data_IF_301869186475
#
_entry.id   IF_301869186475
#
_cell.length_a   1.000
_cell.length_b   1.000
_cell.length_c   1.000
_cell.angle_alpha   90.00
_cell.angle_beta   90.00
_cell.angle_gamma   90.00
#
_symmetry.space_group_name_H-M   'P 1'
#
loop_
_entity.id
_entity.type
_entity.pdbx_description
1 polymer ?
#
# COMPACT_ATOMS: atom_id res chain seq x y z
N UNK A 1 34.25 -30.54 55.85
CA UNK A 1 34.03 -29.94 54.60
C UNK A 1 33.85 -30.79 54.00
N UNK A 2 32.43 -30.64 53.30
CA UNK A 2 31.59 -30.91 52.09
C UNK A 2 30.49 -29.92 51.22
N UNK A 3 31.57 -28.81 50.24
CA UNK A 3 30.62 -28.47 49.82
C UNK A 3 29.43 -28.91 48.87
N UNK A 4 28.68 -28.23 49.18
CA UNK A 4 27.12 -29.03 47.63
C UNK A 4 27.98 -28.14 46.89
N UNK A 5 28.32 -29.18 45.84
CA UNK A 5 28.16 -28.77 44.32
C UNK A 5 26.94 -28.04 43.89
N UNK A 6 26.11 -26.82 43.44
CA UNK A 6 25.13 -26.48 42.59
C UNK A 6 25.06 -26.89 41.47
N UNK A 7 24.95 -28.06 40.59
CA UNK A 7 24.66 -28.47 39.44
C UNK A 7 24.36 -26.80 38.27
N UNK A 8 24.81 -26.03 38.46
CA UNK A 8 24.04 -24.93 37.46
C UNK A 8 23.53 -25.66 36.01
N UNK A 9 22.63 -26.14 35.59
CA UNK A 9 22.22 -26.00 34.27
C UNK A 9 22.64 -24.80 33.17
N UNK A 10 24.03 -25.07 32.74
CA UNK A 10 24.09 -23.83 31.74
C UNK A 10 23.41 -24.38 30.25
N UNK A 11 22.18 -24.77 30.56
CA UNK A 11 21.63 -24.75 29.22
C UNK A 11 19.77 -24.03 29.21
N UNK A 12 19.66 -23.77 29.99
CA UNK A 12 17.84 -23.12 29.94
C UNK A 12 18.40 -21.61 30.04
N UNK A 13 19.23 -20.95 29.71
CA UNK A 13 18.91 -19.51 29.42
C UNK A 13 19.93 -18.83 28.59
N UNK A 14 19.80 -19.19 27.69
CA UNK A 14 20.08 -18.62 26.28
C UNK A 14 18.83 -18.65 25.44
N UNK A 15 17.94 -18.17 25.51
CA UNK A 15 16.45 -17.71 24.97
C UNK A 15 17.83 -16.99 24.37
N UNK A 16 17.75 -17.07 22.64
CA UNK A 16 17.90 -16.24 21.74
C UNK A 16 16.58 -15.14 21.14
N UNK A 17 16.37 -14.95 22.53
CA UNK A 17 15.56 -13.42 22.00
C UNK A 17 16.18 -12.01 21.41
N UNK A 18 16.45 -12.43 19.94
CA UNK A 18 16.42 -11.87 18.93
C UNK A 18 14.77 -11.04 18.91
N UNK A 19 14.58 -10.19 20.25
CA UNK A 19 13.71 -8.97 19.83
C UNK A 19 13.92 -7.92 18.36
N UNK A 20 13.10 -8.28 17.65
CA UNK A 20 13.71 -7.41 16.20
C UNK A 20 12.68 -6.77 16.68
N UNK A 21 12.98 -5.44 17.78
CA UNK A 21 11.86 -5.01 18.59
C UNK A 21 10.86 -3.49 17.05
N UNK A 22 11.53 -3.08 16.43
CA UNK A 22 11.13 -2.55 15.53
C UNK A 22 12.21 -2.02 14.19
N UNK A 23 12.10 -2.97 13.56
CA UNK A 23 12.44 -2.35 12.25
C UNK A 23 11.97 -1.25 11.50
N UNK A 24 12.49 -0.05 11.47
CA UNK A 24 12.15 0.99 10.97
C UNK A 24 10.79 1.11 9.59
N UNK A 25 11.38 0.82 8.40
CA UNK A 25 11.18 0.02 7.20
C UNK A 25 10.11 -0.64 7.06
N UNK A 26 8.73 -1.26 8.20
CA UNK A 26 7.51 -2.36 7.78
C UNK A 26 6.35 -1.03 7.69
N UNK A 27 6.54 0.17 7.42
CA UNK A 27 5.40 1.39 7.29
C UNK A 27 5.74 1.84 5.91
N UNK A 28 5.78 1.43 5.18
CA UNK A 28 6.81 2.10 4.07
C UNK A 28 5.00 1.83 2.85
N UNK A 29 4.76 3.51 2.95
CA UNK A 29 3.53 4.07 2.12
C UNK A 29 3.92 4.17 0.51
N UNK A 30 3.34 2.81 -0.30
CA UNK A 30 4.07 3.31 -1.88
C UNK A 30 2.90 3.91 -2.51
N UNK A 31 3.16 4.92 -2.99
CA UNK A 31 2.57 5.82 -3.38
C UNK A 31 2.85 5.42 -5.14
N UNK A 32 1.85 4.66 -5.92
CA UNK A 32 1.71 4.97 -7.61
C UNK A 32 1.00 5.91 -8.19
N UNK A 33 1.68 6.49 -8.81
CA UNK A 33 1.37 8.03 -9.52
C UNK A 33 0.87 7.30 -11.12
N UNK A 34 0.04 7.51 -11.28
CA UNK A 34 -0.26 7.29 -12.77
C UNK A 34 -1.01 7.72 -13.70
N UNK A 35 -0.11 8.78 -14.04
CA UNK A 35 -0.85 9.78 -15.33
C UNK A 35 -1.38 9.35 -16.85
N UNK A 36 -2.52 8.90 -16.79
CA UNK A 36 -3.34 8.69 -17.90
C UNK A 36 -3.93 9.56 -18.66
N UNK A 37 -3.95 10.65 -18.57
CA UNK A 37 -3.80 11.86 -19.76
C UNK A 37 -3.32 11.33 -21.24
N UNK A 38 -1.94 10.37 -21.57
CA UNK A 38 -2.15 10.65 -22.87
C UNK A 38 -2.72 9.76 -23.21
N UNK A 39 -2.81 8.93 -22.52
CA UNK A 39 -4.06 7.56 -22.77
C UNK A 39 -5.14 7.94 -23.18
N UNK A 40 -6.29 8.47 -22.39
CA UNK A 40 -7.08 9.25 -23.02
C UNK A 40 -6.85 10.14 -24.11
N UNK A 41 -5.83 10.93 -24.40
CA UNK A 41 -5.96 11.76 -25.70
C UNK A 41 -5.70 11.00 -27.24
N UNK A 42 -5.03 9.83 -26.63
CA UNK A 42 -4.79 8.89 -27.60
C UNK A 42 -5.51 7.95 -28.18
N UNK A 43 -7.07 7.68 -27.22
CA UNK A 43 -7.98 6.88 -27.29
C UNK A 43 -8.94 8.23 -28.19
N UNK A 44 -9.17 9.30 -27.78
CA UNK A 44 -9.67 10.68 -28.66
C UNK A 44 -9.43 10.55 -30.08
N UNK A 45 -8.23 10.45 -30.00
CA UNK A 45 -7.64 10.57 -32.17
C UNK A 45 -7.62 9.59 -32.38
N UNK A 46 -7.79 8.32 -31.93
CA UNK A 46 -8.27 6.64 -32.65
C UNK A 46 -9.83 6.97 -32.77
N UNK A 47 -11.10 7.73 -32.26
CA UNK A 47 -12.22 7.78 -32.15
C UNK A 47 -12.05 8.52 -33.51
N UNK A 48 -11.51 9.89 -33.63
CA UNK A 48 -11.72 10.87 -34.77
C UNK A 48 -10.86 10.02 -35.92
N UNK A 49 -9.64 9.52 -35.97
CA UNK A 49 -8.98 8.70 -37.38
C UNK A 49 -10.40 7.67 -37.76
N UNK A 50 -11.30 6.81 -36.86
CA UNK A 50 -12.20 5.85 -37.48
C UNK A 50 -13.19 6.88 -37.80
N UNK A 51 -13.31 7.85 -37.82
CA UNK A 51 -14.79 8.99 -37.83
C UNK A 51 -16.17 7.87 -36.89
N UNK A 52 -15.32 7.68 -35.71
CA UNK A 52 -16.27 7.40 -35.06
C UNK A 52 -17.43 8.76 -34.31
N UNK A 53 -16.53 9.53 -33.93
CA UNK A 53 -16.60 11.47 -33.08
C UNK A 53 -16.46 12.11 -34.64
N UNK A 54 -17.26 13.24 -34.34
CA UNK A 54 -16.61 14.09 -35.06
C UNK A 54 -15.62 15.51 -34.42
N UNK A 55 -15.40 16.10 -35.44
CA UNK A 55 -14.46 17.46 -34.95
C UNK A 55 -15.22 18.35 -33.47
N UNK A 56 -16.11 18.44 -34.06
CA UNK A 56 -16.77 19.17 -32.89
C UNK A 56 -16.82 18.22 -31.61
N UNK A 57 -17.11 17.21 -31.71
CA UNK A 57 -17.34 16.42 -30.74
C UNK A 57 -16.10 16.15 -29.68
N UNK A 58 -15.02 15.80 -30.33
CA UNK A 58 -13.25 15.77 -30.39
C UNK A 58 -12.86 16.97 -29.57
N UNK A 59 -13.20 17.72 -29.67
CA UNK A 59 -12.73 19.57 -29.29
C UNK A 59 -13.37 19.39 -28.07
N UNK A 60 -14.71 19.07 -28.11
CA UNK A 60 -15.52 19.39 -26.84
C UNK A 60 -15.20 17.99 -25.77
N UNK A 61 -14.71 17.26 -26.11
CA UNK A 61 -14.10 16.38 -25.22
C UNK A 61 -12.85 15.98 -24.55
N UNK A 62 -12.03 16.55 -25.39
CA UNK A 62 -10.79 17.62 -25.04
C UNK A 62 -11.19 18.00 -24.34
N UNK A 63 -11.74 19.26 -24.32
CA UNK A 63 -11.98 20.36 -23.30
C UNK A 63 -12.67 19.80 -22.15
N UNK A 64 -13.10 18.68 -21.58
CA UNK A 64 -13.52 17.89 -20.93
C UNK A 64 -12.93 17.24 -20.21
N UNK A 65 -11.74 16.61 -21.01
CA UNK A 65 -10.51 16.16 -20.60
C UNK A 65 -9.87 16.63 -19.44
N UNK A 66 -9.81 17.86 -19.82
CA UNK A 66 -8.43 19.10 -19.64
C UNK A 66 -9.04 19.48 -18.25
N UNK A 67 -10.57 19.99 -17.78
CA UNK A 67 -10.97 20.23 -16.98
C UNK A 67 -11.27 19.04 -15.56
N UNK A 68 -11.65 17.81 -16.40
CA UNK A 68 -11.14 17.10 -15.27
C UNK A 68 -10.01 16.38 -14.93
N UNK A 69 -9.01 17.13 -15.66
CA UNK A 69 -7.33 16.95 -14.49
C UNK A 69 -7.13 18.04 -14.11
N UNK A 70 -7.58 18.90 -14.21
CA UNK A 70 -7.68 20.58 -13.66
C UNK A 70 -8.50 20.29 -12.01
N UNK A 71 -9.67 19.91 -12.05
CA UNK A 71 -10.64 19.90 -11.21
C UNK A 71 -10.53 18.14 -10.01
N UNK A 72 -9.53 17.14 -10.45
CA UNK A 72 -8.82 15.56 -10.49
C UNK A 72 -8.15 15.33 -9.63
N UNK A 73 -7.14 16.33 -9.27
CA UNK A 73 -5.82 16.74 -8.35
C UNK A 73 -5.86 16.35 -6.78
N UNK A 74 -7.56 16.39 -6.42
CA UNK A 74 -7.90 16.57 -5.01
C UNK A 74 -8.54 15.08 -4.35
N UNK A 75 -8.64 13.92 -5.14
CA UNK A 75 -8.72 12.28 -4.49
C UNK A 75 -7.78 11.89 -4.05
N UNK A 76 -7.34 11.79 -2.81
CA UNK A 76 -5.85 11.15 -2.42
C UNK A 76 -6.83 10.10 -1.57
N UNK A 77 -7.25 8.71 -1.97
CA UNK A 77 -7.85 7.47 -1.15
C UNK A 77 -7.05 7.74 0.07
N UNK A 78 -7.03 8.08 0.53
CA UNK A 78 -6.58 8.07 2.20
C UNK A 78 -6.96 6.70 2.55
N UNK A 79 -6.43 5.60 2.12
CA UNK A 79 -6.86 4.37 3.01
C UNK A 79 -6.16 4.62 4.57
N UNK A 80 -7.33 4.90 5.17
CA UNK A 80 -6.82 4.90 6.87
C UNK A 80 -6.90 3.35 7.24
N UNK A 81 -5.39 3.29 7.61
CA UNK A 81 -4.91 1.94 8.21
C UNK A 81 -5.19 1.90 9.61
N UNK A 82 -6.94 1.74 9.89
CA UNK A 82 -7.55 1.56 11.42
C UNK A 82 -7.14 0.24 11.69
N UNK A 83 -6.59 -0.15 12.67
CA UNK A 83 -6.16 -1.24 13.45
C UNK A 83 -6.91 -1.52 13.98
N UNK A 84 -8.01 -0.76 14.69
CA UNK A 84 -8.89 -1.17 15.49
C UNK A 84 -9.90 -2.56 15.27
N UNK A 85 -9.95 -3.07 13.76
CA UNK A 85 -10.52 -4.53 13.62
C UNK A 85 -9.34 -5.50 13.64
N UNK A 86 -8.15 -5.52 13.85
CA UNK A 86 -7.35 -6.62 14.22
C UNK A 86 -7.55 -7.36 15.12
N UNK A 87 -8.63 -8.53 15.59
CA UNK A 87 -8.27 -9.45 16.46
C UNK A 87 -7.50 -10.01 16.59
N UNK A 88 -6.78 -10.32 17.51
CA UNK A 88 -5.24 -11.02 17.61
C UNK A 88 -6.21 -12.14 17.99
N UNK A 89 -6.11 -13.51 17.54
CA UNK A 89 -6.89 -14.80 17.84
C UNK A 89 -5.92 -15.66 18.58
N UNK A 90 -5.56 -15.02 20.32
CA UNK A 90 -5.02 -15.86 20.73
C UNK A 90 -5.97 -17.35 21.36
N UNK A 91 -5.48 -18.44 19.94
CA UNK A 91 -6.08 -19.79 20.89
C UNK A 91 -5.21 -20.48 19.99
N UNK A 92 -4.36 -21.08 20.84
CA UNK A 92 -4.04 -22.73 20.92
C UNK A 92 -2.42 -22.34 21.23
N UNK A 93 -2.64 -22.43 22.49
CA UNK A 93 -1.19 -23.60 22.90
C UNK A 93 -1.28 -23.99 24.21
N UNK A 94 -2.68 -24.91 24.52
CA UNK A 94 -2.72 -25.73 25.86
C UNK A 94 -2.17 -26.90 24.91
N UNK A 95 -0.44 -26.95 25.70
CA UNK A 95 0.07 -28.09 25.68
C UNK A 95 0.55 -28.56 27.26
#
# INVERSE_FOLDING_TARGET
>A
MKKKIRNISLADSIESASQVSHSGNSDVDVKVIVDTTPIAYAMLCTLLSTKQITNDEFKRSVKQLEDLIQHGKGHWVEDSNDLSYVKLNHKLLRG
#
